data_IF_989667866029
#
_entry.id   IF_989667866029
#
_cell.length_a   1.000
_cell.length_b   1.000
_cell.length_c   1.000
_cell.angle_alpha   90.00
_cell.angle_beta   90.00
_cell.angle_gamma   90.00
#
_symmetry.space_group_name_H-M   'P 1'
#
loop_
_entity.id
_entity.type
_entity.pdbx_description
1 polymer ?
#
# COMPACT_ATOMS: atom_id res chain seq x y z
N UNK A 1 -9.15 16.91 -7.45
CA UNK A 1 -10.63 17.36 -7.89
C UNK A 1 -10.02 16.81 -9.45
N UNK A 2 -9.31 15.18 -9.72
CA UNK A 2 -8.64 15.23 -10.97
C UNK A 2 -9.99 15.20 -12.34
N UNK A 3 -9.51 15.71 -13.19
CA UNK A 3 -10.18 16.06 -14.21
C UNK A 3 -10.62 15.28 -15.07
N UNK A 4 -11.76 14.77 -15.04
CA UNK A 4 -12.42 13.82 -16.04
C UNK A 4 -13.22 14.43 -16.53
N UNK A 5 -13.71 13.65 -18.28
CA UNK A 5 -12.38 13.12 -18.81
C UNK A 5 -11.38 13.60 -19.66
N UNK A 6 -10.14 12.77 -19.90
CA UNK A 6 -8.93 13.32 -20.54
C UNK A 6 -8.86 14.32 -21.56
N UNK A 7 -8.42 15.42 -21.60
CA UNK A 7 -8.56 16.70 -22.55
C UNK A 7 -8.78 16.15 -23.77
N UNK A 8 -8.47 14.83 -24.69
CA UNK A 8 -8.97 14.67 -25.77
C UNK A 8 -10.46 13.86 -25.56
N UNK A 9 -10.83 13.79 -24.84
CA UNK A 9 -12.54 13.45 -25.02
C UNK A 9 -13.30 14.98 -24.98
N UNK A 10 -12.97 15.83 -24.59
CA UNK A 10 -13.70 16.82 -24.40
C UNK A 10 -13.62 17.77 -25.67
N UNK A 11 -12.98 17.44 -26.73
CA UNK A 11 -12.92 18.12 -27.85
C UNK A 11 -13.74 17.13 -28.60
N UNK A 12 -14.27 16.33 -28.97
CA UNK A 12 -15.16 15.45 -30.00
C UNK A 12 -16.59 15.01 -29.29
N UNK A 13 -16.70 15.30 -28.13
CA UNK A 13 -18.47 15.09 -27.65
C UNK A 13 -18.95 15.50 -28.51
N UNK A 14 -18.88 17.23 -29.19
CA UNK A 14 -20.17 17.79 -29.97
C UNK A 14 -19.98 17.20 -31.41
N UNK A 15 -18.86 16.09 -31.33
CA UNK A 15 -19.63 15.61 -33.06
C UNK A 15 -20.49 15.01 -33.13
N UNK A 16 -21.26 14.12 -32.43
CA UNK A 16 -22.41 13.40 -32.58
C UNK A 16 -23.47 13.95 -31.41
N UNK A 17 -24.73 13.99 -32.04
CA UNK A 17 -25.59 14.16 -30.99
C UNK A 17 -26.47 13.13 -30.22
N UNK A 18 -26.23 13.64 -29.02
CA UNK A 18 -26.30 12.62 -27.82
C UNK A 18 -26.91 11.85 -27.27
N UNK A 19 -28.01 12.33 -28.48
CA UNK A 19 -29.00 11.10 -28.61
C UNK A 19 -29.06 10.01 -29.28
N UNK A 20 -27.92 9.64 -30.15
CA UNK A 20 -27.53 8.60 -30.86
C UNK A 20 -26.37 8.41 -30.57
N UNK A 21 -26.28 6.80 -30.54
CA UNK A 21 -24.81 5.62 -30.22
C UNK A 21 -24.54 5.04 -31.66
N UNK A 22 -23.27 5.11 -31.89
CA UNK A 22 -22.22 4.63 -33.28
C UNK A 22 -21.97 3.23 -32.88
N UNK A 23 -22.23 2.31 -34.25
CA UNK A 23 -21.83 0.99 -34.62
C UNK A 23 -20.78 0.98 -35.88
N UNK A 24 -19.67 0.45 -35.57
CA UNK A 24 -19.04 0.65 -36.89
C UNK A 24 -18.76 -1.22 -36.80
N UNK A 25 -19.12 -1.23 -38.53
CA UNK A 25 -18.50 -2.99 -39.19
C UNK A 25 -16.83 -3.42 -39.17
N UNK A 26 -16.37 -4.40 -39.45
CA UNK A 26 -15.01 -4.68 -39.37
C UNK A 26 -14.62 -3.71 -40.68
N UNK A 27 -15.40 -4.06 -41.85
CA UNK A 27 -14.96 -3.47 -43.19
C UNK A 27 -14.67 -2.19 -43.26
N UNK A 28 -15.61 -1.43 -42.37
CA UNK A 28 -15.25 0.25 -42.22
C UNK A 28 -14.68 0.46 -41.44
N UNK A 29 -13.90 -0.47 -39.94
CA UNK A 29 -12.65 -0.06 -39.84
C UNK A 29 -11.69 -0.09 -40.55
N UNK A 30 -11.82 -0.88 -41.71
CA UNK A 30 -10.14 -1.43 -41.94
C UNK A 30 -10.15 -0.12 -42.94
N UNK A 31 -11.65 0.02 -43.54
CA UNK A 31 -11.09 1.36 -44.49
C UNK A 31 -10.86 2.37 -43.86
N UNK A 32 -11.18 2.83 -42.64
CA UNK A 32 -10.93 4.27 -41.90
C UNK A 32 -9.39 3.81 -41.53
N UNK A 33 -9.00 2.34 -40.89
CA UNK A 33 -7.33 2.22 -40.68
C UNK A 33 -6.90 2.30 -42.05
N UNK A 34 -6.73 2.15 -43.05
CA UNK A 34 -5.99 2.28 -43.82
C UNK A 34 -6.38 3.89 -44.98
N UNK A 35 -7.17 4.28 -45.20
CA UNK A 35 -7.48 4.99 -46.06
C UNK A 35 -7.83 6.45 -45.34
N UNK A 36 -7.91 6.51 -43.80
CA UNK A 36 -8.58 7.70 -43.20
C UNK A 36 -7.77 7.60 -41.27
N UNK A 37 -6.82 7.59 -41.36
CA UNK A 37 -6.00 7.39 -40.27
C UNK A 37 -6.12 8.32 -39.29
N UNK A 38 -6.08 9.53 -39.41
CA UNK A 38 -6.23 11.04 -38.82
C UNK A 38 -7.85 10.67 -37.92
N UNK A 39 -8.50 9.90 -38.67
CA UNK A 39 -9.94 9.64 -38.09
C UNK A 39 -10.34 8.78 -36.64
N UNK A 40 -9.19 7.87 -37.21
CA UNK A 40 -9.38 6.50 -36.82
C UNK A 40 -9.49 7.09 -35.08
N UNK A 41 -8.33 7.76 -34.50
CA UNK A 41 -8.71 7.91 -33.02
C UNK A 41 -10.17 8.77 -32.39
N UNK A 42 -10.94 9.53 -33.54
CA UNK A 42 -11.90 9.90 -33.30
C UNK A 42 -12.65 8.88 -32.65
N UNK A 43 -12.96 8.08 -33.83
CA UNK A 43 -14.20 6.94 -34.01
C UNK A 43 -14.20 6.19 -33.15
N UNK A 44 -12.63 5.54 -32.51
CA UNK A 44 -12.39 4.60 -31.66
C UNK A 44 -13.16 5.34 -29.85
N UNK A 45 -13.39 6.63 -30.17
CA UNK A 45 -13.42 6.88 -28.60
C UNK A 45 -14.79 7.28 -28.36
N UNK A 46 -15.90 7.42 -29.49
CA UNK A 46 -17.09 7.47 -29.71
C UNK A 46 -17.83 6.45 -30.28
N UNK A 47 -17.32 5.15 -30.70
CA UNK A 47 -18.10 4.05 -31.37
C UNK A 47 -18.41 3.67 -29.89
N UNK A 48 -19.56 2.89 -29.49
CA UNK A 48 -19.65 1.69 -28.67
C UNK A 48 -19.64 0.88 -29.44
N UNK A 49 -19.98 0.10 -30.23
CA UNK A 49 -19.89 -1.24 -30.83
C UNK A 49 -19.12 -1.27 -32.08
N UNK A 50 -18.52 -2.28 -32.23
CA UNK A 50 -17.87 -2.82 -33.17
C UNK A 50 -18.26 -4.22 -33.65
N UNK A 51 -18.51 -4.53 -34.57
CA UNK A 51 -19.14 -5.76 -35.01
C UNK A 51 -18.66 -6.12 -36.46
N UNK A 52 -18.63 -7.43 -36.36
CA UNK A 52 -18.56 -8.36 -37.92
C UNK A 52 -16.93 -8.18 -37.57
N UNK A 53 -16.23 -8.39 -36.74
CA UNK A 53 -14.69 -8.10 -36.48
C UNK A 53 -13.99 -9.20 -37.29
N UNK A 54 -12.75 -9.12 -37.51
CA UNK A 54 -11.69 -10.15 -37.59
C UNK A 54 -11.28 -10.12 -36.09
N UNK A 55 -10.54 -11.26 -36.09
CA UNK A 55 -9.45 -11.85 -35.10
C UNK A 55 -8.16 -10.76 -34.99
N UNK A 56 -8.04 -10.32 -35.37
CA UNK A 56 -6.38 -9.35 -35.94
C UNK A 56 -6.93 -7.68 -35.73
N UNK A 57 -8.06 -7.36 -36.35
CA UNK A 57 -8.98 -6.36 -36.26
C UNK A 57 -9.68 -6.60 -34.68
N UNK A 58 -9.83 -7.08 -33.51
CA UNK A 58 -10.12 -6.80 -31.92
C UNK A 58 -8.87 -6.37 -31.45
N UNK A 59 -7.71 -6.81 -31.94
CA UNK A 59 -6.21 -6.91 -31.19
C UNK A 59 -5.43 -5.48 -31.65
N UNK A 60 -6.32 -5.12 -32.56
CA UNK A 60 -5.89 -3.98 -33.24
C UNK A 60 -6.79 -2.59 -32.72
N UNK A 61 -8.07 -2.36 -32.15
CA UNK A 61 -8.91 -2.24 -31.65
C UNK A 61 -8.54 -1.89 -29.84
N UNK A 62 -7.84 -3.16 -29.42
CA UNK A 62 -7.46 -2.58 -28.22
C UNK A 62 -6.29 -1.77 -28.03
N UNK A 63 -5.04 -2.25 -29.10
CA UNK A 63 -3.84 -1.48 -29.42
C UNK A 63 -3.83 -0.21 -29.64
N UNK A 64 -5.00 0.21 -30.37
CA UNK A 64 -5.48 1.59 -30.81
C UNK A 64 -6.16 2.28 -29.60
N UNK A 65 -6.78 2.03 -28.79
CA UNK A 65 -7.69 2.27 -27.42
C UNK A 65 -6.36 3.08 -26.46
N UNK A 66 -5.42 1.78 -26.24
CA UNK A 66 -4.30 1.75 -25.46
C UNK A 66 -3.49 3.31 -26.02
N UNK A 67 -3.28 3.38 -27.38
CA UNK A 67 -2.56 4.48 -28.14
C UNK A 67 -3.03 5.88 -27.90
N UNK A 68 -4.29 5.97 -27.46
CA UNK A 68 -4.98 7.08 -26.96
C UNK A 68 -4.91 7.03 -25.41
N UNK A 69 -4.43 6.44 -24.92
CA UNK A 69 -4.50 6.52 -23.28
C UNK A 69 -5.10 5.75 -22.61
N UNK A 70 -5.81 5.15 -23.14
CA UNK A 70 -6.88 4.31 -22.20
C UNK A 70 -6.29 2.66 -21.61
N UNK A 71 -6.65 2.88 -20.62
CA UNK A 71 -6.57 1.28 -20.18
C UNK A 71 -7.64 0.19 -20.00
N UNK A 72 -7.47 -0.39 -20.93
CA UNK A 72 -8.38 -1.44 -21.58
C UNK A 72 -8.05 -2.69 -21.00
N UNK A 73 -9.17 -2.80 -20.29
CA UNK A 73 -9.44 -4.56 -20.44
C UNK A 73 -10.70 -5.14 -21.04
N UNK A 74 -10.44 -6.21 -21.40
CA UNK A 74 -10.91 -7.55 -22.53
C UNK A 74 -11.59 -8.40 -21.86
N UNK A 75 -12.52 -8.45 -21.98
CA UNK A 75 -12.97 -10.19 -21.53
C UNK A 75 -13.85 -11.19 -22.60
N UNK A 76 -13.34 -12.29 -23.31
CA UNK A 76 -14.23 -13.26 -24.27
C UNK A 76 -14.00 -14.31 -23.85
N UNK A 77 -14.19 -15.73 -24.38
CA UNK A 77 -14.52 -16.84 -24.56
C UNK A 77 -14.25 -17.82 -25.71
N UNK A 78 -13.47 -17.12 -26.69
CA UNK A 78 -13.40 -17.98 -27.95
C UNK A 78 -12.10 -17.73 -28.05
N UNK A 79 -11.62 -18.17 -29.13
CA UNK A 79 -10.11 -18.42 -29.29
C UNK A 79 -9.66 -17.34 -30.47
N UNK A 80 -10.63 -16.69 -31.05
CA UNK A 80 -11.18 -15.47 -31.69
C UNK A 80 -10.59 -14.26 -31.15
N UNK A 81 -10.48 -14.25 -29.82
CA UNK A 81 -10.62 -13.25 -28.65
C UNK A 81 -8.76 -13.12 -28.14
N UNK A 82 -8.07 -14.29 -28.45
CA UNK A 82 -6.74 -14.61 -27.70
C UNK A 82 -5.88 -13.53 -27.87
N UNK A 83 -5.66 -13.06 -28.93
CA UNK A 83 -4.60 -11.99 -29.36
C UNK A 83 -4.93 -10.63 -28.43
N UNK A 84 -6.63 -10.40 -28.68
CA UNK A 84 -6.48 -9.20 -27.63
C UNK A 84 -6.59 -9.60 -26.66
N UNK A 85 -7.03 -10.29 -25.91
CA UNK A 85 -7.11 -10.71 -24.49
C UNK A 85 -5.77 -10.61 -23.92
N UNK A 86 -4.88 -11.04 -24.70
CA UNK A 86 -3.46 -10.78 -24.37
C UNK A 86 -2.84 -9.36 -24.68
N UNK A 87 -3.49 -8.45 -25.21
CA UNK A 87 -2.74 -7.43 -25.42
C UNK A 87 -3.62 -5.95 -24.52
N UNK A 88 -4.65 -6.38 -23.95
CA UNK A 88 -5.13 -5.71 -23.22
C UNK A 88 -3.86 -5.63 -21.93
N UNK A 89 -4.21 -4.56 -21.01
CA UNK A 89 -3.92 -4.17 -19.76
C UNK A 89 -4.62 -5.27 -18.93
N UNK A 90 -5.76 -5.51 -18.76
CA UNK A 90 -6.26 -6.34 -18.52
C UNK A 90 -7.42 -7.72 -19.25
N UNK A 91 -6.89 -8.86 -19.60
CA UNK A 91 -7.84 -10.03 -20.33
C UNK A 91 -8.37 -10.95 -19.27
N UNK A 92 -9.66 -11.31 -19.38
CA UNK A 92 -10.36 -12.18 -18.79
C UNK A 92 -11.12 -13.02 -19.76
N UNK A 93 -10.56 -14.64 -19.39
CA UNK A 93 -11.14 -15.87 -20.12
C UNK A 93 -12.62 -16.23 -18.95
N UNK A 94 -13.88 -16.18 -19.92
CA UNK A 94 -14.91 -16.46 -19.72
C UNK A 94 -15.38 -18.16 -19.75
N UNK A 95 -13.78 -18.70 -20.33
CA UNK A 95 -14.12 -20.46 -20.65
C UNK A 95 -12.48 -20.75 -20.14
N UNK A 96 -12.62 -22.30 -19.98
CA UNK A 96 -11.51 -22.68 -19.37
C UNK A 96 -10.62 -23.22 -20.80
N UNK A 97 -11.61 -22.80 -22.34
CA UNK A 97 -10.90 -23.26 -23.31
C UNK A 97 -9.70 -22.47 -23.84
N UNK A 98 -9.15 -23.16 -24.99
CA UNK A 98 -7.97 -22.13 -25.54
C UNK A 98 -7.73 -20.50 -25.07
N UNK A 99 -8.69 -19.94 -24.50
CA UNK A 99 -8.61 -18.07 -24.34
C UNK A 99 -7.93 -18.12 -22.84
N UNK A 100 -8.07 -19.49 -21.98
CA UNK A 100 -7.29 -19.21 -20.98
C UNK A 100 -5.88 -19.46 -21.07
N UNK A 101 -5.32 -19.71 -21.69
CA UNK A 101 -3.82 -19.70 -22.09
C UNK A 101 -3.27 -18.21 -22.31
N UNK A 102 -3.96 -17.33 -23.42
CA UNK A 102 -3.87 -15.81 -23.58
C UNK A 102 -4.00 -14.84 -22.40
N UNK A 103 -4.66 -15.05 -21.60
CA UNK A 103 -5.69 -14.00 -20.52
C UNK A 103 -5.11 -14.46 -19.30
N UNK A 104 -4.20 -13.03 -17.89
CA UNK A 104 -4.02 -13.51 -16.99
C UNK A 104 -4.77 -13.55 -16.33
N UNK A 105 -5.88 -13.55 -16.44
CA UNK A 105 -7.31 -14.11 -15.61
C UNK A 105 -8.36 -14.96 -16.39
N UNK A 106 -9.05 -16.10 -15.49
CA UNK A 106 -9.57 -17.36 -16.45
C UNK A 106 -10.89 -17.51 -15.23
N UNK A 107 -11.93 -16.99 -15.62
CA UNK A 107 -12.98 -17.18 -14.83
C UNK A 107 -14.01 -18.73 -14.83
N UNK A 108 -14.51 -19.37 -14.12
CA UNK A 108 -14.71 -20.63 -14.29
C UNK A 108 -16.19 -20.61 -14.34
N UNK A 109 -16.34 -19.98 -14.13
CA UNK A 109 -18.30 -19.62 -14.38
C UNK A 109 -17.91 -18.44 -15.56
N UNK A 110 -18.99 -18.97 -16.67
CA UNK A 110 -18.57 -18.60 -18.01
C UNK A 110 -20.27 -17.30 -18.01
N UNK A 111 -19.59 -16.45 -16.91
CA UNK A 111 -20.41 -15.49 -16.68
C UNK A 111 -19.59 -14.01 -16.86
N UNK A 112 -20.05 -12.58 -17.08
CA UNK A 112 -19.73 -11.47 -16.80
C UNK A 112 -19.40 -10.81 -15.25
N UNK A 113 -19.76 -11.93 -14.10
CA UNK A 113 -20.10 -11.36 -12.79
C UNK A 113 -18.68 -10.94 -12.08
N UNK A 114 -17.68 -11.94 -12.54
CA UNK A 114 -16.20 -11.49 -12.82
C UNK A 114 -15.47 -10.65 -12.70
N UNK A 115 -15.81 -9.56 -14.07
CA UNK A 115 -15.40 -8.12 -14.15
C UNK A 115 -15.51 -7.83 -13.12
N UNK A 116 -16.65 -7.12 -13.01
CA UNK A 116 -16.63 -6.35 -11.49
C UNK A 116 -16.12 -6.68 -10.25
N UNK A 117 -16.04 -7.77 -9.96
CA UNK A 117 -15.29 -8.35 -8.72
C UNK A 117 -13.79 -8.07 -8.71
N UNK A 118 -13.06 -8.10 -10.24
CA UNK A 118 -11.60 -7.94 -10.55
C UNK A 118 -11.86 -6.43 -10.76
N UNK A 119 -12.09 -5.59 -11.27
CA UNK A 119 -12.14 -3.81 -11.29
C UNK A 119 -12.24 -3.67 -9.43
N UNK A 120 -12.56 -4.26 -8.88
CA UNK A 120 -12.56 -3.38 -7.33
C UNK A 120 -11.05 -3.47 -7.21
N UNK A 121 -11.27 -1.69 -6.76
CA UNK A 121 -9.52 -1.29 -6.95
C UNK A 121 -8.95 -1.64 -5.30
N UNK A 122 -9.83 -2.63 -4.92
CA UNK A 122 -9.01 -2.50 -3.10
C UNK A 122 -7.59 -2.65 -3.35
N UNK A 123 -6.81 -3.87 -4.15
CA UNK A 123 -5.69 -4.54 -4.39
C UNK A 123 -4.84 -2.63 -4.31
N UNK A 124 -4.93 -1.75 -5.58
CA UNK A 124 -4.60 -0.35 -5.60
C UNK A 124 -4.14 0.22 -4.17
N UNK A 125 -5.59 -0.04 -3.45
CA UNK A 125 -5.78 1.24 -1.84
C UNK A 125 -4.64 0.48 -1.21
N UNK A 126 -5.10 -1.10 -0.95
CA UNK A 126 -3.95 -1.33 0.01
C UNK A 126 -2.49 -1.27 -0.80
N UNK A 127 -1.72 -1.54 -2.21
CA UNK A 127 -0.19 -1.22 -2.24
C UNK A 127 -0.41 0.07 -1.87
N UNK A 128 -0.59 1.48 -2.07
CA UNK A 128 -0.92 2.85 -1.69
C UNK A 128 -0.61 2.75 -0.72
N UNK A 129 -1.41 2.22 0.58
CA UNK A 129 -1.25 2.22 1.55
C UNK A 129 -0.01 1.57 2.55
N UNK A 130 0.28 0.29 1.94
CA UNK A 130 1.47 -0.29 1.95
C UNK A 130 2.88 0.68 1.59
N UNK A 131 2.86 0.91 0.50
CA UNK A 131 3.69 2.09 0.60
C UNK A 131 4.26 3.34 1.71
N UNK A 132 2.87 3.64 1.74
CA UNK A 132 2.87 5.02 2.67
C UNK A 132 3.31 4.42 4.20
N UNK A 133 2.95 3.32 4.33
CA UNK A 133 3.55 2.46 6.01
C UNK A 133 4.93 2.05 6.00
N UNK A 134 5.83 1.68 4.39
CA UNK A 134 7.11 1.24 4.14
C UNK A 134 7.60 2.51 4.08
N UNK A 135 7.40 3.78 3.83
CA UNK A 135 8.04 4.99 3.95
C UNK A 135 8.16 5.52 5.18
N UNK A 136 6.48 5.19 5.74
CA UNK A 136 6.74 5.92 7.72
C UNK A 136 7.34 5.43 8.36
N UNK A 137 7.41 3.97 8.23
CA UNK A 137 7.92 3.21 9.44
C UNK A 137 9.79 3.65 9.20
N UNK A 138 10.27 3.06 7.79
CA UNK A 138 11.74 3.44 7.83
C UNK A 138 12.64 4.99 7.99
N UNK A 139 11.39 5.80 7.71
CA UNK A 139 11.90 7.27 8.35
C UNK A 139 11.83 7.60 9.82
N UNK A 140 10.80 6.83 10.33
CA UNK A 140 10.64 6.58 11.78
C UNK A 140 11.85 5.95 12.77
N UNK A 141 11.74 5.26 11.91
CA UNK A 141 13.82 4.49 12.57
C UNK A 141 14.96 4.81 12.31
N UNK A 142 14.27 6.12 10.89
CA UNK A 142 15.68 6.88 10.88
C UNK A 142 15.81 8.00 11.60
N UNK A 143 14.63 8.50 12.39
CA UNK A 143 14.86 9.52 13.15
C UNK A 143 15.38 8.68 14.48
N UNK A 144 14.74 7.81 14.68
CA UNK A 144 15.15 6.89 16.33
C UNK A 144 16.21 6.66 16.25
N UNK A 145 17.28 6.30 15.14
CA UNK A 145 18.72 6.01 15.12
C UNK A 145 19.23 7.48 15.42
N UNK A 146 18.58 8.34 14.54
CA UNK A 146 19.22 9.57 14.88
C UNK A 146 19.60 10.07 16.10
N UNK A 147 18.86 10.13 16.79
CA UNK A 147 18.13 10.47 17.87
C UNK A 147 19.01 9.84 19.11
N UNK A 148 19.28 8.28 18.78
CA UNK A 148 20.55 7.49 19.89
C UNK A 148 21.82 7.77 19.31
N UNK A 149 22.47 8.21 18.01
CA UNK A 149 23.56 8.82 17.38
C UNK A 149 23.84 9.72 18.21
N UNK A 150 23.04 10.72 19.01
CA UNK A 150 23.39 12.18 19.99
C UNK A 150 23.97 11.44 20.78
N UNK A 151 23.98 10.74 21.17
CA UNK A 151 24.41 9.69 22.72
C UNK A 151 25.19 8.87 22.28
N UNK A 152 26.00 8.43 21.01
CA UNK A 152 26.63 7.93 20.64
C UNK A 152 26.45 6.27 20.56
N UNK A 153 25.16 6.17 20.65
CA UNK A 153 24.48 4.81 21.10
C UNK A 153 23.58 4.34 19.21
N UNK A 154 23.01 3.33 19.67
CA UNK A 154 22.20 3.04 18.70
C UNK A 154 21.45 1.71 18.76
N UNK A 155 20.06 1.62 18.07
CA UNK A 155 19.28 0.45 18.62
C UNK A 155 20.36 -1.25 18.45
N UNK A 156 20.05 -2.51 19.41
CA UNK A 156 20.52 -3.25 19.08
C UNK A 156 20.34 -4.24 18.40
N UNK A 157 21.14 -5.00 17.91
CA UNK A 157 20.63 -6.14 16.81
C UNK A 157 19.08 -6.67 16.60
N UNK A 158 19.41 -7.50 18.05
CA UNK A 158 17.60 -7.83 18.92
C UNK A 158 16.58 -7.18 18.41
N UNK A 159 16.70 -5.79 18.68
CA UNK A 159 15.85 -4.63 18.13
C UNK A 159 15.50 -3.99 17.09
N UNK A 160 16.68 -4.05 16.30
CA UNK A 160 16.53 -3.64 14.62
C UNK A 160 15.28 -5.24 13.65
N UNK A 161 16.07 -6.68 14.21
CA UNK A 161 15.36 -7.73 14.26
C UNK A 161 13.81 -7.75 14.27
N UNK A 162 13.42 -7.23 15.70
CA UNK A 162 12.17 -7.32 16.06
C UNK A 162 11.38 -6.26 15.15
N UNK A 163 11.75 -5.17 15.64
CA UNK A 163 11.16 -4.34 14.58
C UNK A 163 10.43 -4.37 13.33
N UNK A 164 11.83 -5.38 12.35
CA UNK A 164 11.74 -5.25 10.89
C UNK A 164 10.82 -6.92 11.04
N UNK A 165 11.78 -7.41 11.32
CA UNK A 165 10.78 -8.94 11.36
C UNK A 165 9.27 -9.72 12.07
N UNK A 166 9.72 -9.09 13.27
CA UNK A 166 8.23 -9.67 13.86
C UNK A 166 6.92 -8.22 13.54
N UNK A 167 7.60 -7.05 14.27
CA UNK A 167 6.38 -6.11 14.17
C UNK A 167 6.49 -5.89 12.79
N UNK A 168 7.44 -5.01 11.80
CA UNK A 168 7.01 -4.56 10.45
C UNK A 168 6.26 -5.15 9.62
N UNK A 169 7.01 -6.59 9.61
CA UNK A 169 6.41 -7.66 8.55
C UNK A 169 5.69 -7.97 8.78
N UNK A 170 5.09 -8.47 10.21
CA UNK A 170 3.76 -9.19 10.36
C UNK A 170 2.56 -8.39 10.11
N UNK A 171 2.62 -6.91 10.41
CA UNK A 171 1.37 -5.87 10.28
C UNK A 171 1.55 -5.75 8.82
N UNK A 172 2.15 -5.16 8.21
CA UNK A 172 2.05 -5.29 6.78
C UNK A 172 1.25 -6.61 6.13
N UNK A 173 1.83 -7.76 6.31
CA UNK A 173 1.20 -9.15 6.24
C UNK A 173 0.32 -8.66 6.12
N UNK A 174 -0.66 -8.69 7.56
CA UNK A 174 -1.98 -8.89 7.76
C UNK A 174 -2.65 -7.68 7.12
N UNK A 175 -2.32 -6.31 7.02
CA UNK A 175 -2.37 -5.11 6.38
C UNK A 175 -2.88 -5.47 4.73
N UNK A 176 -2.71 -6.43 4.48
CA UNK A 176 -2.82 -6.67 3.04
C UNK A 176 -4.00 -7.98 2.77
N UNK A 177 -4.33 -8.55 4.02
CA UNK A 177 -5.45 -9.06 3.97
C UNK A 177 -7.15 -8.27 4.25
N UNK A 178 -7.03 -6.76 4.30
CA UNK A 178 -8.27 -6.25 4.29
C UNK A 178 -9.50 -6.30 2.84
N UNK A 179 -10.52 -7.43 2.97
CA UNK A 179 -11.01 -7.49 2.08
C UNK A 179 -11.54 -5.90 1.26
N UNK A 180 -12.26 -6.27 0.07
CA UNK A 180 -12.66 -5.22 -0.58
C UNK A 180 -13.60 -4.68 -0.12
N UNK A 181 -14.63 -3.83 -0.65
CA UNK A 181 -15.89 -2.66 -0.40
C UNK A 181 -16.79 -3.80 -1.48
N UNK A 182 -17.88 -4.10 -0.65
CA UNK A 182 -19.02 -4.57 -1.74
C UNK A 182 -19.70 -3.83 -3.00
N UNK A 183 -19.41 -2.24 -2.64
CA UNK A 183 -20.14 -1.94 -3.34
C UNK A 183 -18.75 -0.75 -4.53
N UNK A 184 -19.24 -0.92 -5.74
CA UNK A 184 -18.07 -0.11 -6.24
C UNK A 184 -17.92 1.23 -6.21
N UNK A 185 -17.08 2.12 -6.04
CA UNK A 185 -17.03 3.22 -5.97
C UNK A 185 -17.34 4.18 -7.35
N UNK A 186 -17.74 5.04 -7.24
CA UNK A 186 -17.25 6.06 -8.70
C UNK A 186 -15.97 7.03 -8.42
N UNK A 187 -15.50 7.07 -7.40
CA UNK A 187 -14.11 7.58 -7.36
C UNK A 187 -13.18 6.88 -7.68
N UNK A 188 -12.44 6.94 -8.42
CA UNK A 188 -10.65 6.12 -8.44
C UNK A 188 -9.91 6.55 -7.64
N UNK A 189 -9.22 5.59 -7.13
CA UNK A 189 -8.24 5.77 -6.45
C UNK A 189 -7.04 6.40 -6.89
N UNK A 190 -6.18 6.87 -6.24
CA UNK A 190 -5.01 7.78 -6.37
C UNK A 190 -3.85 6.90 -7.23
N UNK A 191 -3.08 7.23 -8.71
CA UNK A 191 -2.84 6.67 -9.31
C UNK A 191 -1.37 6.54 -9.76
N UNK A 192 -0.92 7.80 -8.83
CA UNK A 192 0.48 8.54 -8.82
C UNK A 192 0.65 8.57 -7.39
N UNK A 193 2.15 7.42 -6.96
CA UNK A 193 2.36 6.90 -5.50
C UNK A 193 3.10 8.53 -5.17
N UNK A 194 3.39 9.13 -5.70
CA UNK A 194 4.03 10.30 -5.15
C UNK A 194 3.54 11.75 -5.30
N UNK A 195 2.64 11.99 -5.05
CA UNK A 195 1.65 12.68 -5.34
C UNK A 195 2.16 14.40 -4.19
N UNK A 196 1.91 15.11 -4.22
CA UNK A 196 1.77 15.97 -3.47
C UNK A 196 1.09 15.55 -2.08
N UNK A 197 -0.07 15.12 -2.17
CA UNK A 197 -1.32 14.88 -1.02
C UNK A 197 -0.47 13.38 -0.09
N UNK A 198 0.29 12.41 -0.89
CA UNK A 198 0.67 11.70 -0.41
C UNK A 198 1.75 11.86 0.31
N UNK A 199 3.03 13.31 -0.13
CA UNK A 199 4.16 13.57 0.32
C UNK A 199 3.79 14.15 1.50
N UNK A 200 2.72 15.28 1.68
CA UNK A 200 2.26 16.13 2.81
C UNK A 200 1.58 15.24 3.67
N UNK A 201 1.20 13.86 3.47
CA UNK A 201 0.64 12.98 4.32
C UNK A 201 1.84 12.27 5.06
N UNK A 202 3.29 12.01 4.07
CA UNK A 202 3.96 10.96 5.34
C UNK A 202 4.84 12.66 5.77
N UNK A 203 4.88 13.58 5.61
CA UNK A 203 6.09 14.45 6.08
C UNK A 203 5.10 14.75 7.44
N UNK A 204 3.74 15.42 7.01
CA UNK A 204 2.68 15.61 8.29
C UNK A 204 3.07 14.33 9.55
N UNK A 205 3.10 13.12 8.82
CA UNK A 205 3.10 12.24 9.97
C UNK A 205 4.11 12.19 10.91
N UNK A 206 5.63 12.30 9.75
CA UNK A 206 7.20 12.55 10.05
C UNK A 206 6.81 13.65 11.19
N UNK A 207 6.52 14.27 11.15
CA UNK A 207 7.00 15.40 11.99
C UNK A 207 5.87 15.29 13.58
N UNK A 208 5.45 14.61 13.71
CA UNK A 208 4.51 14.18 14.85
C UNK A 208 5.40 13.08 15.58
N UNK A 209 5.76 11.95 14.32
CA UNK A 209 6.53 11.28 15.21
C UNK A 209 7.70 12.01 16.02
N UNK A 210 8.46 12.74 14.93
CA UNK A 210 9.85 13.54 15.70
C UNK A 210 9.56 14.40 16.69
N UNK A 211 8.40 14.72 16.69
CA UNK A 211 8.03 15.91 18.35
C UNK A 211 7.90 14.93 19.31
N UNK A 212 7.63 13.38 19.04
CA UNK A 212 7.08 12.99 20.37
C UNK A 212 8.50 11.79 20.93
N UNK A 213 9.19 11.83 19.86
CA UNK A 213 10.19 11.03 19.93
C UNK A 213 11.35 12.06 20.73
N UNK A 214 11.19 13.19 20.50
CA UNK A 214 12.61 14.09 20.64
C UNK A 214 11.77 14.53 22.40
N UNK A 215 11.00 14.89 22.53
CA UNK A 215 9.69 15.10 23.72
C UNK A 215 10.12 14.01 24.69
N UNK A 216 9.59 12.41 24.34
CA UNK A 216 10.04 10.93 25.77
C UNK A 216 11.87 11.25 25.18
N UNK A 217 12.68 11.78 24.72
CA UNK A 217 14.31 11.95 25.09
C UNK A 217 14.41 12.74 25.70
N UNK A 218 13.83 14.01 25.85
CA UNK A 218 14.33 14.95 26.53
C UNK A 218 13.54 14.66 27.86
N UNK A 219 12.46 14.22 28.05
CA UNK A 219 11.73 13.89 29.37
C UNK A 219 11.99 12.90 30.34
N UNK A 220 12.60 12.07 29.76
CA UNK A 220 13.42 10.79 30.39
C UNK A 220 14.78 11.43 30.61
N UNK A 221 15.46 12.16 30.07
CA UNK A 221 17.01 12.81 30.70
C UNK A 221 16.40 13.97 32.12
N UNK A 222 15.37 14.25 31.81
CA UNK A 222 15.14 15.33 33.15
C UNK A 222 14.36 14.65 34.73
N UNK A 223 13.97 13.23 34.27
CA UNK A 223 13.86 12.60 35.43
C UNK A 223 14.50 12.43 36.50
N UNK A 224 14.56 12.36 37.96
CA UNK A 224 15.27 12.42 38.94
C UNK A 224 15.58 11.33 38.96
N UNK A 225 15.60 10.37 38.74
CA UNK A 225 16.17 8.65 38.62
C UNK A 225 17.00 8.28 37.25
N UNK A 226 17.05 9.34 36.21
CA UNK A 226 17.79 8.95 35.40
C UNK A 226 19.44 8.55 35.77
N UNK A 227 20.02 7.89 35.02
CA UNK A 227 21.51 7.72 35.10
C UNK A 227 22.07 8.01 33.63
N UNK A 228 22.70 9.24 33.68
CA UNK A 228 23.47 9.24 32.28
C UNK A 228 24.14 7.91 31.78
N UNK A 229 24.12 7.71 30.13
CA UNK A 229 24.91 6.93 29.63
C UNK A 229 26.02 7.11 29.99
N UNK A 230 26.81 6.58 30.59
CA UNK A 230 28.12 6.01 30.87
C UNK A 230 28.66 5.07 29.83
N UNK A 231 30.05 5.44 28.70
CA UNK A 231 30.46 4.47 28.24
C UNK A 231 31.67 3.77 29.01
N UNK A 232 30.92 2.25 28.84
CA UNK A 232 31.44 1.44 29.44
C UNK A 232 32.84 0.54 28.98
N UNK A 233 34.14 0.89 30.16
CA UNK A 233 35.35 0.80 30.08
C UNK A 233 35.13 -0.81 29.20
N UNK A 234 35.50 -1.23 28.17
CA UNK A 234 36.33 -2.67 27.74
C UNK A 234 35.14 -3.32 27.10
N UNK A 235 34.18 -2.93 27.03
CA UNK A 235 33.03 -3.63 26.57
C UNK A 235 32.85 -3.06 25.32
N UNK A 236 32.35 -4.18 23.91
CA UNK A 236 32.41 -4.06 22.40
C UNK A 236 31.58 -2.69 22.21
N UNK A 237 31.49 -1.95 20.78
CA UNK A 237 30.98 -0.77 20.73
C UNK A 237 29.44 -1.10 20.29
N UNK A 238 29.29 -2.20 20.41
CA UNK A 238 27.22 -2.48 19.59
C UNK A 238 26.45 -2.67 20.87
N UNK A 239 26.62 -2.98 22.42
CA UNK A 239 25.68 -2.99 23.00
C UNK A 239 25.58 -1.72 23.87
N UNK A 240 25.25 -0.83 23.47
CA UNK A 240 25.34 0.47 24.31
C UNK A 240 23.79 0.83 25.06
N UNK A 241 23.77 0.19 26.19
CA UNK A 241 22.45 0.01 26.96
C UNK A 241 22.16 1.79 27.17
N UNK A 242 21.29 2.28 26.87
CA UNK A 242 20.68 4.06 27.28
C UNK A 242 19.35 3.59 27.94
N UNK A 243 18.57 4.49 29.13
CA UNK A 243 17.54 4.62 29.50
C UNK A 243 16.67 5.34 28.34
N UNK A 244 17.17 5.81 27.47
CA UNK A 244 16.43 7.25 26.55
C UNK A 244 16.29 6.25 25.20
N UNK A 245 17.30 5.32 24.68
CA UNK A 245 17.55 4.51 24.29
C UNK A 245 16.05 2.99 24.43
N UNK A 246 15.80 2.96 25.53
CA UNK A 246 14.50 2.17 25.85
C UNK A 246 13.53 2.72 25.65
N UNK A 247 13.60 3.96 26.07
CA UNK A 247 12.24 5.01 26.68
C UNK A 247 11.81 5.06 24.55
N UNK A 248 12.79 5.74 23.91
CA UNK A 248 12.78 5.64 22.38
C UNK A 248 11.84 4.45 21.62
N UNK A 249 12.84 3.22 21.74
CA UNK A 249 12.27 2.01 21.09
C UNK A 249 10.87 1.80 21.35
N UNK A 250 10.72 1.37 22.92
CA UNK A 250 8.96 1.79 22.87
C UNK A 250 8.42 2.44 22.54
N UNK A 251 8.23 3.90 22.54
CA UNK A 251 7.40 4.80 21.63
C UNK A 251 8.06 4.56 20.04
N UNK A 252 8.77 4.35 19.48
CA UNK A 252 9.22 3.72 18.38
C UNK A 252 8.27 3.00 18.09
N UNK A 253 8.36 1.64 18.52
CA UNK A 253 7.61 0.62 18.55
C UNK A 253 5.78 0.66 18.38
N UNK A 254 5.44 1.64 18.98
CA UNK A 254 3.98 2.19 19.25
C UNK A 254 3.43 3.22 18.22
N UNK A 255 4.59 3.59 17.68
CA UNK A 255 4.44 5.08 16.71
C UNK A 255 4.18 3.85 15.49
N UNK A 256 4.93 2.63 14.98
CA UNK A 256 4.95 1.79 13.93
C UNK A 256 3.70 0.82 13.94
N UNK A 257 3.12 0.69 14.99
CA UNK A 257 1.81 0.87 15.26
C UNK A 257 0.61 1.13 15.02
N UNK A 258 0.98 2.47 14.90
CA UNK A 258 -0.22 3.87 15.03
C UNK A 258 -0.10 4.24 13.16
N UNK A 259 1.10 4.05 12.81
CA UNK A 259 1.27 4.29 11.13
C UNK A 259 0.27 3.10 10.81
N UNK A 260 0.98 2.07 11.17
CA UNK A 260 -0.09 0.88 10.28
C UNK A 260 -1.57 1.24 10.13
N UNK A 261 -2.26 1.89 11.61
CA UNK A 261 -3.60 1.96 11.74
C UNK A 261 -3.76 3.38 10.83
N UNK A 262 -3.31 4.29 10.81
CA UNK A 262 -3.30 5.34 10.42
C UNK A 262 -3.57 5.61 8.12
N UNK A 263 -2.68 4.63 7.90
CA UNK A 263 -2.18 4.03 6.67
C UNK A 263 -3.61 3.54 5.90
N UNK A 264 -4.31 2.68 7.12
CA UNK A 264 -4.82 1.66 6.85
C UNK A 264 -6.32 2.25 6.37
N UNK A 265 -6.50 2.92 5.35
CA UNK A 265 -7.86 3.50 4.76
C UNK A 265 -9.02 2.41 4.64
N UNK A 266 -10.21 2.42 4.88
CA UNK A 266 -11.60 2.29 5.10
C UNK A 266 -12.06 2.32 3.64
N UNK A 267 -13.31 2.64 3.75
CA UNK A 267 -14.28 2.45 2.73
C UNK A 267 -13.27 4.09 1.43
N UNK A 268 -13.73 4.07 0.64
CA UNK A 268 -15.18 3.29 -0.10
C UNK A 268 -14.42 1.99 -0.84
N UNK A 269 -12.98 2.00 -1.18
CA UNK A 269 -12.59 0.70 -1.83
C UNK A 269 -12.10 -0.10 -1.09
N UNK A 270 -12.13 -0.32 0.35
CA UNK A 270 -12.18 -1.39 1.09
C UNK A 270 -12.97 -1.29 2.46
N UNK A 271 -12.88 -2.35 2.82
CA UNK A 271 -13.85 -2.49 3.95
C UNK A 271 -13.00 -2.09 5.65
N UNK A 272 -13.53 -1.95 6.37
CA UNK A 272 -12.87 -1.19 7.75
C UNK A 272 -12.16 -1.64 8.09
N UNK A 273 -11.17 -0.85 9.36
CA UNK A 273 -10.09 -1.90 10.21
C UNK A 273 -10.74 -2.98 10.77
N UNK A 274 -11.82 -2.97 11.44
CA UNK A 274 -12.34 -3.43 12.06
C UNK A 274 -12.84 -5.06 11.46
N UNK A 275 -13.33 -5.01 10.01
CA UNK A 275 -13.11 -6.34 8.96
C UNK A 275 -12.45 -7.35 9.11
N UNK A 276 -10.99 -6.27 9.35
CA UNK A 276 -10.07 -7.61 9.21
C UNK A 276 -9.65 -8.34 11.02
N UNK A 277 -10.04 -8.84 10.95
CA UNK A 277 -9.61 -10.04 12.27
C UNK A 277 -8.28 -9.78 12.33
N UNK A 278 -7.87 -10.91 11.23
CA UNK A 278 -6.52 -10.85 11.41
C UNK A 278 -5.53 -10.12 11.51
N UNK A 279 -5.88 -8.56 11.04
CA UNK A 279 -4.71 -7.61 11.33
C UNK A 279 -5.52 -6.85 12.92
N UNK A 280 -6.90 -6.85 13.39
CA UNK A 280 -7.22 -6.48 14.82
C UNK A 280 -6.43 -7.55 15.61
N UNK A 281 -6.10 -8.73 15.63
CA UNK A 281 -5.51 -9.54 16.75
C UNK A 281 -4.31 -9.36 16.82
N UNK A 282 -3.32 -9.08 15.40
CA UNK A 282 -1.79 -8.78 15.21
C UNK A 282 -1.88 -7.47 16.11
N UNK A 283 -2.23 -6.21 15.48
CA UNK A 283 -2.28 -4.86 16.67
C UNK A 283 -2.32 -5.15 18.18
N UNK A 284 -3.34 -6.22 19.06
CA UNK A 284 -4.02 -6.36 19.43
C UNK A 284 -3.14 -7.14 20.76
N UNK A 285 -2.11 -8.33 20.07
CA UNK A 285 -1.34 -9.14 20.69
C UNK A 285 0.26 -7.81 20.91
N UNK A 286 0.59 -6.76 19.84
CA UNK A 286 1.37 -6.13 20.29
C UNK A 286 1.02 -5.45 21.16
N UNK A 287 -0.28 -4.43 21.31
CA UNK A 287 -0.03 -4.15 22.44
C UNK A 287 -0.85 -4.19 23.72
N UNK A 288 -0.97 -5.46 23.57
CA UNK A 288 -0.79 -6.36 25.06
C UNK A 288 0.56 -6.99 24.84
N UNK A 289 1.14 -7.39 24.55
CA UNK A 289 2.76 -7.24 24.97
C UNK A 289 3.09 -6.15 25.19
N UNK A 290 3.44 -5.26 24.63
CA UNK A 290 3.89 -4.16 25.18
C UNK A 290 3.14 -3.39 26.86
N UNK A 291 2.04 -3.80 27.20
CA UNK A 291 1.31 -3.41 28.35
C UNK A 291 1.51 -4.37 29.08
N UNK A 292 1.72 -5.32 28.99
CA UNK A 292 2.44 -6.63 29.79
C UNK A 292 3.65 -6.15 29.86
N UNK A 293 4.83 -5.99 28.91
CA UNK A 293 5.93 -5.61 29.62
C UNK A 293 5.93 -4.24 30.37
N UNK A 294 5.04 -3.35 30.14
CA UNK A 294 5.10 -1.98 30.85
C UNK A 294 4.13 -2.41 32.36
N UNK A 295 3.30 -3.65 32.18
CA UNK A 295 2.92 -3.82 33.60
C UNK A 295 3.87 -4.67 34.80
N UNK A 296 4.31 -5.68 34.16
CA UNK A 296 5.47 -6.25 34.43
C UNK A 296 6.48 -5.70 35.28
N UNK A 297 7.18 -4.37 34.60
CA UNK A 297 7.53 -3.32 34.94
C UNK A 297 7.27 -2.17 36.12
N UNK A 298 6.28 -3.48 36.92
CA UNK A 298 5.40 -2.31 37.97
C UNK A 298 5.49 -1.30 38.30
N UNK A 299 4.93 0.15 38.67
CA UNK A 299 4.98 0.72 39.80
C UNK A 299 5.74 1.20 39.86
N UNK A 300 6.90 1.14 39.97
CA UNK A 300 8.60 2.14 40.35
C UNK A 300 9.40 2.34 39.24
N UNK A 301 9.17 3.66 38.83
CA UNK A 301 9.92 4.40 37.84
C UNK A 301 10.11 3.92 36.72
N UNK A 302 9.21 4.15 36.12
CA UNK A 302 8.79 4.62 34.66
C UNK A 302 9.91 3.69 33.49
N UNK A 303 9.67 2.72 32.78
CA UNK A 303 10.03 2.29 31.53
C UNK A 303 11.73 1.76 31.51
N UNK A 304 12.41 2.23 32.38
CA UNK A 304 14.01 1.70 31.80
C UNK A 304 14.82 0.85 33.07
N UNK A 305 13.76 0.47 33.91
CA UNK A 305 15.14 -0.21 35.25
C UNK A 305 14.88 -2.27 34.50
N UNK A 306 13.68 -2.72 34.48
CA UNK A 306 13.61 -4.12 34.17
C UNK A 306 14.00 -4.59 33.08
N UNK A 307 13.66 -3.67 31.87
CA UNK A 307 14.26 -4.38 30.49
C UNK A 307 15.44 -4.72 30.18
N UNK A 308 16.39 -3.91 31.28
CA UNK A 308 17.36 -4.85 31.07
C UNK A 308 17.43 -6.64 31.49
N UNK A 309 16.69 -6.87 32.16
CA UNK A 309 17.23 -8.24 32.54
C UNK A 309 16.28 -9.23 32.20
N UNK A 310 15.02 -8.81 31.04
CA UNK A 310 14.58 -10.19 30.51
C UNK A 310 15.47 -10.54 29.28
N UNK A 311 15.96 -10.05 28.69
CA UNK A 311 17.26 -10.75 27.60
C UNK A 311 18.81 -10.51 28.26
N UNK A 312 19.08 -11.05 28.96
CA UNK A 312 20.44 -11.75 29.59
C UNK A 312 20.39 -13.16 30.61
N UNK A 313 20.74 -14.38 30.51
CA UNK A 313 20.85 -15.19 31.95
C UNK A 313 21.90 -14.42 33.12
N UNK A 314 21.08 -14.89 34.02
CA UNK A 314 21.82 -14.33 35.11
C UNK A 314 23.08 -14.58 35.23
N UNK A 315 24.29 -12.96 35.54
CA UNK A 315 24.87 -13.20 36.24
C UNK A 315 25.28 -11.65 36.44
N UNK A 316 25.29 -10.64 37.21
CA UNK A 316 26.34 -9.57 37.60
C UNK A 316 25.83 -9.37 39.31
N UNK A 317 26.51 -9.46 40.49
CA UNK A 317 26.97 -9.02 41.28
C UNK A 317 26.42 -7.75 41.85
N UNK A 318 25.88 -8.32 43.08
CA UNK A 318 25.50 -7.23 44.41
C UNK A 318 26.68 -6.79 45.01
N UNK A 319 27.03 -5.32 45.05
CA UNK A 319 28.08 -4.69 46.09
C UNK A 319 27.08 -4.14 47.01
N UNK A 320 27.24 -4.04 48.38
CA UNK A 320 26.52 -3.51 49.37
C UNK A 320 26.55 -2.05 49.64
#
# INVERSE_FOLDING_TARGET
MDEWPPAYQKEWYGLIDPTYQLAMSGPTFEVIFHEYPELLHKFITVCDVFARMSPDQKQLLVNKLQEVEYTVAMCGDGANDCAALKAAHAGISLSEAEASIAAPFTSRIPDIRCVPIIIRRAALVTSFGMFKYMAGYSLTQFITVLLLYWLSGNLTDYQFLFIDLFLVTAVAACFGYTPPCEKLSASRPPTKLLSLSTVCSILGQLLIVFFFQLLIFISTAAQPWFAPYAVPVGVLPDDKKSMQGTAIFCLSSFQYITLAVVYSKGPPFRKTLFSNTLFGTCLGLFLLRFLIDSLLDGGDKIICKSSFSLLSPANCVKFI
#
